data_IF_333927790639
#
_entry.id   IF_333927790639
#
_cell.length_a   1.000
_cell.length_b   1.000
_cell.length_c   1.000
_cell.angle_alpha   90.00
_cell.angle_beta   90.00
_cell.angle_gamma   90.00
#
_symmetry.space_group_name_H-M   'P 1'
#
loop_
_entity.id
_entity.type
_entity.pdbx_description
1 polymer ?
#
# COMPACT_ATOMS: atom_id res chain seq x y z
N UNK A 1 2.34 -45.67 -14.42
CA UNK A 1 3.36 -44.80 -13.75
C UNK A 1 2.71 -43.16 -13.51
N UNK A 2 2.14 -43.04 -12.89
CA UNK A 2 0.46 -41.83 -12.71
C UNK A 2 1.26 -40.36 -12.34
N UNK A 3 1.26 -39.61 -13.11
CA UNK A 3 1.66 -38.60 -12.62
C UNK A 3 0.38 -37.78 -11.19
N UNK A 4 0.80 -37.03 -10.12
CA UNK A 4 0.27 -36.54 -9.20
C UNK A 4 0.46 -35.19 -9.35
N UNK A 5 -0.74 -34.71 -9.57
CA UNK A 5 -1.08 -33.17 -9.84
C UNK A 5 -1.38 -32.50 -8.49
N UNK A 6 -0.13 -31.63 -8.09
CA UNK A 6 0.16 -31.47 -6.69
C UNK A 6 -0.47 -30.14 -6.36
N UNK A 7 -1.89 -29.68 -7.35
CA UNK A 7 -3.09 -28.74 -7.19
C UNK A 7 -4.53 -29.51 -6.73
N UNK A 8 -4.29 -30.87 -6.48
CA UNK A 8 -5.97 -31.47 -6.01
C UNK A 8 -6.05 -31.68 -4.97
N UNK A 9 -5.23 -31.16 -3.61
CA UNK A 9 -5.08 -31.55 -2.27
C UNK A 9 -5.65 -30.51 -1.16
N UNK A 10 -6.62 -29.60 -2.21
CA UNK A 10 -7.15 -28.52 -0.82
C UNK A 10 -8.57 -28.30 -0.73
N UNK A 11 -9.50 -29.58 -1.04
CA UNK A 11 -10.61 -30.11 -1.64
C UNK A 11 -11.93 -28.94 -0.26
N UNK A 12 -11.67 -29.69 0.72
CA UNK A 12 -12.98 -29.81 1.87
C UNK A 12 -12.29 -29.07 3.31
N UNK A 13 -11.44 -28.48 3.68
CA UNK A 13 -11.28 -28.38 5.07
C UNK A 13 -11.27 -26.49 4.83
N UNK A 14 -10.85 -25.89 3.48
CA UNK A 14 -10.65 -24.92 3.25
C UNK A 14 -11.98 -24.14 2.74
N UNK A 15 -12.73 -25.07 1.94
CA UNK A 15 -14.30 -24.31 1.83
C UNK A 15 -15.38 -24.84 3.28
N UNK A 16 -15.04 -25.10 3.78
CA UNK A 16 -15.71 -24.89 5.37
C UNK A 16 -15.15 -23.99 6.39
N UNK A 17 -13.77 -23.71 6.28
CA UNK A 17 -13.13 -22.94 6.78
C UNK A 17 -13.66 -21.39 6.36
N UNK A 18 -14.07 -20.81 5.07
CA UNK A 18 -14.51 -20.39 4.27
C UNK A 18 -16.11 -19.66 4.06
N UNK A 19 -16.64 -20.45 5.11
CA UNK A 19 -18.26 -20.55 5.09
C UNK A 19 -18.46 -19.88 6.05
N UNK A 20 -17.26 -19.96 7.55
CA UNK A 20 -17.54 -19.06 8.82
C UNK A 20 -17.18 -17.65 8.36
N UNK A 21 -16.22 -17.48 7.14
CA UNK A 21 -16.25 -15.87 7.09
C UNK A 21 -17.32 -15.08 7.48
N UNK A 22 -16.89 -14.05 7.49
CA UNK A 22 -18.03 -12.67 7.23
C UNK A 22 -18.34 -12.58 6.12
N UNK A 23 -19.31 -12.40 5.52
CA UNK A 23 -20.10 -12.26 4.12
C UNK A 23 -18.95 -11.22 3.15
N UNK A 24 -19.02 -9.88 4.09
CA UNK A 24 -18.19 -9.26 3.31
C UNK A 24 -16.47 -9.66 3.05
N UNK A 25 -15.57 -10.56 3.61
CA UNK A 25 -14.63 -11.25 3.83
C UNK A 25 -14.87 -12.05 2.66
N UNK A 26 -15.92 -13.01 2.58
CA UNK A 26 -16.21 -13.99 1.35
C UNK A 26 -16.10 -13.28 0.08
N UNK A 27 -16.48 -12.43 -0.37
CA UNK A 27 -17.03 -11.35 -1.59
C UNK A 27 -15.97 -10.68 -1.50
N UNK A 28 -14.91 -10.01 -0.63
CA UNK A 28 -13.52 -9.32 -0.95
C UNK A 28 -13.13 -10.36 -1.51
N UNK A 29 -12.96 -11.56 -1.23
CA UNK A 29 -11.86 -12.84 -1.60
C UNK A 29 -12.32 -13.22 -3.05
N UNK A 30 -13.43 -12.95 -3.26
CA UNK A 30 -14.18 -13.45 -4.30
C UNK A 30 -13.72 -12.19 -5.27
N UNK A 31 -14.41 -11.32 -5.23
CA UNK A 31 -13.77 -9.92 -6.38
C UNK A 31 -12.27 -9.84 -6.45
N UNK A 32 -11.47 -10.15 -5.33
CA UNK A 32 -9.74 -10.34 -5.81
C UNK A 32 -9.26 -11.29 -6.54
N UNK A 33 -10.10 -12.55 -6.47
CA UNK A 33 -10.42 -13.64 -7.62
C UNK A 33 -10.40 -13.15 -8.77
N UNK A 34 -11.43 -12.56 -9.08
CA UNK A 34 -11.71 -12.49 -10.21
C UNK A 34 -10.57 -10.81 -10.97
N UNK A 35 -10.75 -10.31 -9.84
CA UNK A 35 -9.97 -9.35 -10.39
C UNK A 35 -8.60 -9.85 -11.01
N UNK A 36 -8.03 -10.69 -10.07
CA UNK A 36 -6.76 -11.51 -10.32
C UNK A 36 -6.78 -12.38 -11.37
N UNK A 37 -8.05 -12.65 -12.61
CA UNK A 37 -8.30 -13.69 -13.44
C UNK A 37 -8.23 -15.17 -12.92
N UNK A 38 -8.64 -15.36 -11.54
CA UNK A 38 -8.25 -16.82 -10.90
C UNK A 38 -9.70 -17.31 -11.19
N UNK A 39 -10.99 -16.39 -10.76
CA UNK A 39 -12.10 -16.88 -11.32
C UNK A 39 -13.51 -15.99 -11.86
N UNK A 40 -13.55 -16.49 -12.31
CA UNK A 40 -14.94 -15.88 -13.25
C UNK A 40 -15.84 -14.43 -12.86
N UNK A 41 -16.07 -13.45 -13.98
CA UNK A 41 -16.18 -12.58 -13.71
C UNK A 41 -17.59 -12.59 -13.32
N UNK A 42 -17.88 -13.52 -12.84
CA UNK A 42 -20.08 -14.02 -11.52
C UNK A 42 -19.87 -13.69 -10.41
N UNK A 43 -19.25 -12.45 -9.85
CA UNK A 43 -20.31 -12.45 -8.78
C UNK A 43 -21.05 -10.92 -8.27
N UNK A 44 -22.93 -11.54 -8.27
CA UNK A 44 -23.57 -11.12 -7.70
C UNK A 44 -23.68 -10.53 -6.03
N UNK A 45 -24.41 -9.15 -5.78
CA UNK A 45 -23.97 -8.85 -4.98
C UNK A 45 -24.44 -9.31 -4.01
N UNK A 46 -24.49 -10.23 -2.58
CA UNK A 46 -25.12 -10.98 -1.84
C UNK A 46 -25.63 -9.82 -0.87
N UNK A 47 -26.97 -11.07 -0.62
CA UNK A 47 -28.16 -9.99 0.36
C UNK A 47 -27.98 -9.63 1.81
N UNK A 48 -28.42 -8.67 2.54
CA UNK A 48 -28.09 -8.25 3.58
C UNK A 48 -26.22 -7.63 3.40
N UNK A 49 -25.56 -7.74 2.55
CA UNK A 49 -24.38 -6.85 3.00
C UNK A 49 -24.69 -5.52 2.83
N UNK A 50 -24.03 -4.91 3.66
CA UNK A 50 -24.15 -3.21 3.65
C UNK A 50 -23.15 -2.42 3.24
N UNK A 51 -23.28 -1.98 1.48
CA UNK A 51 -21.95 -1.02 1.12
C UNK A 51 -20.91 -0.77 2.05
N UNK A 52 -21.21 -0.58 2.92
CA UNK A 52 -20.03 0.09 3.86
C UNK A 52 -19.21 -0.69 4.44
N UNK A 53 -19.64 -2.00 4.88
CA UNK A 53 -19.18 -3.55 5.41
C UNK A 53 -17.58 -3.99 4.48
N UNK A 54 -18.76 -3.68 3.29
CA UNK A 54 -17.69 -4.38 2.15
C UNK A 54 -16.58 -3.36 2.15
N UNK A 55 -16.69 -1.53 1.93
CA UNK A 55 -15.86 -0.79 1.39
C UNK A 55 -14.56 -1.41 2.98
N UNK A 56 -15.15 -1.02 4.13
CA UNK A 56 -13.59 -0.88 4.70
C UNK A 56 -13.58 -2.27 5.11
N UNK A 57 -13.76 -2.95 4.71
CA UNK A 57 -13.35 -4.73 4.51
C UNK A 57 -12.13 -4.39 3.41
N UNK A 58 -12.27 -3.57 2.24
CA UNK A 58 -11.95 -3.62 1.14
C UNK A 58 -10.60 -2.43 1.54
N UNK A 59 -10.94 -1.56 2.05
CA UNK A 59 -9.57 -0.39 2.75
C UNK A 59 -8.94 -1.24 3.79
N UNK A 60 -9.55 -1.77 4.52
CA UNK A 60 -8.74 -2.71 5.85
C UNK A 60 -7.37 -3.30 5.34
N UNK A 61 -7.77 -4.14 4.06
CA UNK A 61 -6.92 -4.81 3.03
C UNK A 61 -6.04 -4.17 2.33
N UNK A 62 -6.55 -2.63 1.78
CA UNK A 62 -5.86 -1.94 1.15
C UNK A 62 -5.83 -2.30 0.06
N UNK A 63 -7.08 -3.04 -0.95
CA UNK A 63 -7.03 -3.41 -2.57
C UNK A 63 -7.97 -2.72 -2.50
N UNK A 64 -8.82 -1.85 -2.62
CA UNK A 64 -9.73 -0.57 -3.19
C UNK A 64 -8.88 -0.24 -4.56
N UNK A 65 -7.91 0.20 -4.66
CA UNK A 65 -7.58 1.09 -6.04
C UNK A 65 -7.56 -0.41 -6.59
N UNK A 66 -6.56 -1.18 -5.79
CA UNK A 66 -7.03 -2.34 -7.46
C UNK A 66 -8.35 -3.10 -7.90
N UNK A 67 -9.35 -3.11 -7.04
CA UNK A 67 -10.30 -3.90 -7.32
C UNK A 67 -11.18 -2.84 -7.68
N UNK A 68 -11.20 -1.73 -7.86
CA UNK A 68 -11.61 -0.61 -8.67
C UNK A 68 -11.47 -0.56 -10.33
N UNK A 69 -9.69 -1.05 -10.66
CA UNK A 69 -9.29 -0.66 -11.90
C UNK A 69 -8.96 -2.32 -12.43
N UNK A 70 -8.98 -3.26 -11.59
CA UNK A 70 -9.16 -4.96 -12.38
C UNK A 70 -10.88 -5.52 -12.45
N UNK A 71 -11.89 -4.89 -11.33
CA UNK A 71 -13.07 -5.72 -11.24
C UNK A 71 -13.72 -5.03 -12.90
N UNK A 72 -14.19 -5.66 -13.74
CA UNK A 72 -14.58 -5.32 -15.01
C UNK A 72 -15.80 -4.68 -14.48
N UNK A 73 -16.22 -3.70 -15.83
CA UNK A 73 -16.93 -2.16 -15.24
C UNK A 73 -18.42 -2.48 -15.53
N UNK A 74 -18.69 -4.13 -16.18
CA UNK A 74 -20.09 -4.80 -16.50
C UNK A 74 -20.90 -5.69 -15.09
N UNK A 75 -19.49 -6.32 -14.34
CA UNK A 75 -19.28 -6.46 -12.60
C UNK A 75 -19.61 -6.04 -11.83
N UNK A 76 -18.88 -4.43 -12.17
CA UNK A 76 -19.15 -3.58 -11.05
C UNK A 76 -20.66 -2.93 -10.99
N UNK A 77 -21.16 -3.02 -12.42
CA UNK A 77 -22.78 -2.11 -12.70
C UNK A 77 -23.69 -2.61 -11.85
N UNK A 78 -23.78 -3.97 -11.66
CA UNK A 78 -24.61 -5.08 -11.10
C UNK A 78 -24.26 -4.29 -9.36
N UNK A 79 -23.63 -4.44 -9.06
CA UNK A 79 -23.76 -3.63 -7.50
C UNK A 79 -24.59 -2.91 -7.24
N UNK A 80 -24.84 -2.69 -5.76
CA UNK A 80 -25.36 -1.24 -6.03
C UNK A 80 -25.05 0.01 -5.91
N UNK A 81 -25.85 1.00 -6.10
CA UNK A 81 -25.29 2.25 -6.60
C UNK A 81 -24.22 2.71 -5.78
N UNK A 82 -24.65 2.73 -4.60
CA UNK A 82 -23.72 3.15 -3.06
C UNK A 82 -22.56 2.70 -3.22
N UNK A 83 -22.66 1.22 -3.27
CA UNK A 83 -21.50 0.13 -3.22
C UNK A 83 -20.47 1.16 -4.50
N UNK A 84 -20.92 1.14 -5.54
CA UNK A 84 -19.85 1.54 -7.06
C UNK A 84 -19.45 2.61 -6.72
N UNK A 85 -20.71 3.84 -5.89
CA UNK A 85 -19.57 4.91 -5.78
C UNK A 85 -18.73 5.11 -4.62
N UNK A 86 -18.98 4.59 -3.51
CA UNK A 86 -17.84 4.26 -2.51
C UNK A 86 -16.80 3.77 -3.21
N UNK A 87 -16.43 2.73 -3.91
CA UNK A 87 -15.67 1.89 -3.99
C UNK A 87 -14.66 2.93 -5.42
N UNK A 88 -15.57 3.94 -6.23
CA UNK A 88 -14.84 5.03 -7.11
C UNK A 88 -14.50 6.08 -5.88
N UNK A 89 -14.78 6.27 -5.17
CA UNK A 89 -14.42 7.58 -4.41
C UNK A 89 -13.16 7.33 -3.31
N UNK A 90 -13.34 5.84 -2.94
CA UNK A 90 -12.24 5.39 -2.09
C UNK A 90 -10.80 5.46 -2.93
N UNK A 91 -10.85 4.88 -3.86
CA UNK A 91 -10.20 4.36 -5.46
C UNK A 91 -9.42 6.36 -5.87
N UNK A 92 -10.59 6.79 -6.29
CA UNK A 92 -9.60 7.92 -6.13
C UNK A 92 -9.09 8.58 -5.07
N UNK A 93 -9.47 8.31 -3.82
CA UNK A 93 -8.47 9.04 -2.93
C UNK A 93 -7.13 8.25 -2.52
N UNK A 94 -7.22 6.84 -2.98
CA UNK A 94 -5.94 6.15 -2.98
C UNK A 94 -5.47 6.52 -4.23
N UNK A 95 -5.60 7.07 -5.06
CA UNK A 95 -4.30 7.72 -6.20
C UNK A 95 -4.31 9.00 -5.99
N UNK A 96 -4.87 9.23 -5.56
CA UNK A 96 -4.66 11.00 -4.42
C UNK A 96 -3.44 11.03 -4.39
N UNK A 97 -3.32 9.98 -2.86
CA UNK A 97 -2.38 10.07 -1.95
C UNK A 97 -0.96 9.37 -3.05
N UNK A 98 -1.36 8.41 -3.80
CA UNK A 98 -0.37 7.92 -3.99
C UNK A 98 0.71 9.09 -5.28
N UNK A 99 -0.17 10.02 -6.22
CA UNK A 99 0.51 10.79 -6.46
C UNK A 99 1.35 12.11 -5.59
N UNK A 100 0.58 11.91 -4.73
CA UNK A 100 1.24 13.09 -3.69
C UNK A 100 2.55 12.52 -3.05
N UNK A 101 2.56 11.31 -2.89
CA UNK A 101 4.26 10.66 -2.55
C UNK A 101 5.35 10.90 -3.37
N UNK A 102 4.36 10.32 -4.57
CA UNK A 102 5.40 10.26 -6.30
C UNK A 102 5.77 12.31 -6.34
N UNK A 103 4.94 13.03 -5.51
CA UNK A 103 5.77 14.72 -5.56
C UNK A 103 6.84 14.91 -4.21
N UNK A 104 5.92 13.68 -3.18
CA UNK A 104 7.09 14.09 -2.35
C UNK A 104 8.29 13.64 -2.25
N UNK A 105 8.48 11.79 -2.86
CA UNK A 105 9.46 11.35 -3.11
C UNK A 105 10.91 12.06 -4.43
N UNK A 106 10.10 12.59 -5.51
CA UNK A 106 10.64 13.49 -6.54
C UNK A 106 11.37 14.86 -5.70
N UNK A 107 11.00 15.19 -4.94
CA UNK A 107 11.17 16.26 -4.36
C UNK A 107 12.65 16.12 -3.30
N UNK A 108 12.27 14.51 -2.65
CA UNK A 108 13.60 14.23 -1.52
C UNK A 108 14.32 14.09 -2.64
N UNK A 109 14.15 12.75 -3.67
CA UNK A 109 15.15 12.44 -4.60
C UNK A 109 16.69 14.22 -5.07
N UNK A 110 15.45 15.21 -5.19
CA UNK A 110 16.63 16.07 -5.34
C UNK A 110 17.25 17.07 -4.74
N UNK A 111 16.46 16.84 -3.47
CA UNK A 111 17.45 17.26 -2.11
C UNK A 111 18.79 16.66 -1.76
N UNK A 112 18.08 14.89 -2.02
CA UNK A 112 19.26 13.78 -1.59
C UNK A 112 20.66 14.07 -2.97
N UNK A 113 20.02 14.09 -4.18
CA UNK A 113 20.95 14.34 -5.20
C UNK A 113 21.69 15.67 -5.00
N UNK A 114 21.31 16.99 -4.52
CA UNK A 114 21.70 18.12 -4.65
C UNK A 114 23.33 18.20 -3.04
N UNK A 115 22.76 17.07 -2.53
CA UNK A 115 23.50 16.82 -1.09
C UNK A 115 24.20 15.87 -1.72
N UNK A 116 24.52 15.21 -2.72
CA UNK A 116 25.56 14.23 -3.27
C UNK A 116 25.19 12.59 -2.35
N UNK A 117 23.92 12.31 -1.34
CA UNK A 117 23.60 11.33 -1.10
C UNK A 117 22.60 10.35 -1.33
N UNK A 118 23.35 9.35 -1.64
CA UNK A 118 22.57 8.53 -3.07
C UNK A 118 22.03 6.96 -1.90
N UNK A 119 21.12 6.98 -2.41
CA UNK A 119 19.52 6.15 -1.92
C UNK A 119 18.34 5.63 -2.69
N UNK A 120 17.95 4.58 -2.11
CA UNK A 120 17.02 3.68 -2.82
C UNK A 120 15.60 3.72 -2.72
N UNK A 121 14.98 3.73 -3.44
CA UNK A 121 13.57 4.10 -2.90
C UNK A 121 13.00 2.19 -2.85
N UNK A 122 13.06 1.07 -1.65
CA UNK A 122 12.59 0.12 -1.77
C UNK A 122 11.17 0.00 -1.60
N UNK A 123 10.25 0.40 -1.50
CA UNK A 123 8.59 0.14 -1.73
C UNK A 123 8.33 1.54 -2.15
N UNK A 124 7.46 1.80 -3.50
CA UNK A 124 6.78 2.58 -3.78
C UNK A 124 6.33 3.21 -5.46
N UNK A 125 6.14 4.30 -5.62
CA UNK A 125 5.22 4.74 -6.92
C UNK A 125 5.61 3.79 -7.80
N UNK A 126 7.17 3.78 -8.47
CA UNK A 126 8.12 3.15 -9.05
C UNK A 126 8.36 1.88 -9.65
N UNK A 127 8.03 0.90 -7.69
CA UNK A 127 7.76 -0.49 -8.01
C UNK A 127 5.98 -0.14 -8.29
N UNK A 128 4.86 0.25 -8.11
CA UNK A 128 3.31 0.13 -8.41
C UNK A 128 3.62 0.49 -9.77
N UNK A 129 4.26 1.18 -10.56
CA UNK A 129 4.02 1.57 -11.80
C UNK A 129 4.69 0.23 -12.80
N UNK A 130 5.96 -0.41 -11.92
CA UNK A 130 6.58 -1.27 -12.45
C UNK A 130 5.16 -2.88 -12.42
N UNK A 131 4.43 -3.30 -11.55
CA UNK A 131 3.77 -4.37 -11.11
C UNK A 131 2.59 -3.92 -11.39
N UNK A 132 1.96 -2.96 -11.70
CA UNK A 132 0.67 -2.56 -11.67
C UNK A 132 0.47 -1.43 -13.11
N UNK A 133 1.27 -1.04 -14.06
CA UNK A 133 0.90 -0.33 -15.08
C UNK A 133 0.87 1.01 -14.37
N UNK A 134 0.35 1.10 -13.10
CA UNK A 134 -0.11 2.71 -12.81
C UNK A 134 0.10 2.67 -11.61
N UNK A 135 0.61 3.85 -11.10
CA UNK A 135 1.14 4.60 -9.76
C UNK A 135 -0.18 4.68 -8.92
N UNK A 136 -1.04 4.84 -9.44
CA UNK A 136 -2.39 4.91 -8.63
C UNK A 136 -3.13 3.75 -8.18
N UNK A 137 -2.54 2.62 -8.49
CA UNK A 137 -2.94 1.03 -8.15
C UNK A 137 -2.67 0.48 -6.86
N UNK A 138 -1.63 0.68 -6.63
CA UNK A 138 -0.85 0.27 -5.87
C UNK A 138 -1.49 1.69 -4.05
N UNK A 139 -2.09 0.76 -3.02
CA UNK A 139 -1.52 1.87 -1.81
C UNK A 139 -0.85 2.48 -1.69
N UNK A 140 -0.54 3.61 -1.92
CA UNK A 140 0.77 4.54 -1.16
C UNK A 140 0.66 4.61 0.27
N UNK A 141 1.39 3.67 1.28
CA UNK A 141 1.65 3.91 2.06
C UNK A 141 2.77 4.74 2.60
N UNK A 142 4.15 4.83 3.07
CA UNK A 142 5.28 5.90 3.43
C UNK A 142 5.79 5.75 2.84
N UNK A 143 6.55 6.63 2.75
CA UNK A 143 8.27 6.45 1.43
C UNK A 143 9.06 5.79 2.35
N UNK A 144 9.56 4.37 2.22
CA UNK A 144 10.49 3.83 2.89
C UNK A 144 11.97 4.11 1.48
N UNK A 145 12.79 4.92 2.23
CA UNK A 145 14.21 4.91 1.48
C UNK A 145 15.26 4.49 2.28
N UNK A 146 16.09 3.99 1.23
CA UNK A 146 17.21 3.27 1.92
C UNK A 146 18.77 4.24 1.88
N UNK A 147 19.15 4.71 2.56
CA UNK A 147 20.71 4.98 2.34
C UNK A 147 21.55 4.40 3.20
N UNK A 148 22.84 4.24 2.97
CA UNK A 148 24.04 4.15 3.50
C UNK A 148 24.55 4.66 4.72
N UNK A 149 24.29 3.50 6.06
CA UNK A 149 24.64 3.96 7.53
C UNK A 149 25.15 5.30 7.64
N UNK A 150 26.50 5.37 6.69
CA UNK A 150 27.50 6.46 7.27
C UNK A 150 26.67 7.93 6.79
N UNK A 151 25.91 8.08 5.40
CA UNK A 151 25.15 8.83 5.05
C UNK A 151 23.58 9.39 5.85
N UNK A 152 23.40 8.73 6.92
CA UNK A 152 22.20 8.77 7.50
C UNK A 152 21.68 10.24 8.26
N UNK A 153 23.30 10.31 9.64
CA UNK A 153 23.71 11.75 9.26
C UNK A 153 22.82 13.02 8.75
N UNK A 154 23.63 13.07 7.55
CA UNK A 154 23.40 13.64 6.31
C UNK A 154 21.73 13.94 5.93
N UNK A 155 21.43 12.50 5.31
CA UNK A 155 20.00 12.77 5.21
C UNK A 155 19.20 13.17 6.15
N UNK A 156 19.39 13.23 7.82
CA UNK A 156 18.60 13.59 8.46
C UNK A 156 18.46 15.48 8.66
N UNK A 157 19.86 15.74 8.38
CA UNK A 157 20.23 16.99 8.03
C UNK A 157 19.15 18.09 7.26
N UNK A 158 19.47 17.18 6.11
CA UNK A 158 18.95 17.68 4.39
C UNK A 158 17.14 17.45 4.73
N UNK A 159 16.67 16.39 5.49
CA UNK A 159 15.37 16.08 5.81
C UNK A 159 14.82 17.19 6.49
N UNK A 160 15.51 17.60 7.47
CA UNK A 160 14.84 18.44 8.53
C UNK A 160 15.17 19.56 8.24
N UNK A 161 16.43 20.40 7.47
CA UNK A 161 16.55 21.50 6.58
C UNK A 161 15.12 21.92 5.51
N UNK A 162 14.62 20.82 4.61
CA UNK A 162 13.66 20.67 3.75
C UNK A 162 12.57 20.62 4.56
N UNK A 163 12.54 21.12 6.16
CA UNK A 163 10.90 21.50 6.65
C UNK A 163 10.53 19.91 6.52
N UNK A 164 10.55 18.62 7.14
CA UNK A 164 10.69 17.14 7.16
C UNK A 164 10.54 17.01 9.26
N UNK A 165 10.18 17.02 9.86
CA UNK A 165 10.33 16.84 11.33
C UNK A 165 10.21 15.37 11.68
N UNK A 166 11.53 14.86 12.28
CA UNK A 166 11.96 13.35 12.89
C UNK A 166 10.69 13.40 13.27
N UNK A 167 10.13 12.44 13.28
CA UNK A 167 8.96 11.90 14.36
C UNK A 167 9.63 10.54 15.35
N UNK A 168 10.43 9.82 14.23
CA UNK A 168 11.08 8.70 15.28
C UNK A 168 12.63 8.66 14.91
N UNK A 169 13.63 8.80 16.11
CA UNK A 169 13.09 9.52 17.39
C UNK A 169 12.56 10.87 17.55
N UNK A 170 11.89 11.17 18.48
CA UNK A 170 11.76 12.09 18.42
C UNK A 170 12.21 13.59 19.65
N UNK A 171 13.42 13.06 19.44
CA UNK A 171 14.38 13.58 20.54
C UNK A 171 15.86 13.73 19.47
N UNK A 172 16.86 14.71 19.79
CA UNK A 172 18.34 14.94 19.71
C UNK A 172 18.84 13.97 20.20
N UNK A 173 19.92 13.24 19.22
CA UNK A 173 21.16 12.23 19.70
C UNK A 173 22.03 12.72 19.83
N UNK A 174 23.01 12.57 20.74
CA UNK A 174 24.30 12.70 21.02
C UNK A 174 25.30 11.65 19.79
N UNK A 175 26.27 12.01 19.17
CA UNK A 175 27.14 10.85 18.72
C UNK A 175 26.99 9.67 19.31
N UNK A 176 27.28 9.07 20.12
CA UNK A 176 27.09 8.06 21.11
C UNK A 176 25.54 7.32 20.77
N UNK A 177 24.84 7.96 20.75
CA UNK A 177 23.10 7.74 20.76
C UNK A 177 22.80 7.37 19.26
N UNK A 178 23.50 8.14 18.47
CA UNK A 178 22.85 7.51 17.30
C UNK A 178 23.42 6.47 16.51
N UNK A 179 24.96 6.07 16.73
CA UNK A 179 25.62 4.92 16.82
C UNK A 179 24.79 4.01 17.17
N UNK A 180 24.45 3.65 18.42
CA UNK A 180 23.58 2.61 19.11
C UNK A 180 22.24 2.81 18.68
N UNK A 181 21.50 3.80 18.41
CA UNK A 181 20.42 3.55 17.69
C UNK A 181 20.24 2.91 16.40
N UNK A 182 21.26 3.43 15.52
CA UNK A 182 21.19 2.96 14.26
C UNK A 182 21.84 0.93 14.26
N UNK A 183 22.07 0.97 15.29
CA UNK A 183 22.29 -0.82 16.01
C UNK A 183 21.33 -1.28 16.10
N UNK A 184 20.39 -0.65 16.70
CA UNK A 184 19.16 -1.40 18.09
C UNK A 184 17.88 -0.57 16.85
N UNK A 185 17.73 0.01 16.23
CA UNK A 185 16.90 0.14 15.30
C UNK A 185 17.30 0.58 13.69
N UNK A 186 16.44 -0.06 12.64
CA UNK A 186 16.81 0.40 11.70
C UNK A 186 16.23 1.22 10.50
N UNK A 187 15.46 1.89 11.31
CA UNK A 187 14.58 2.75 10.51
C UNK A 187 14.49 4.62 11.37
N UNK A 188 14.53 5.60 10.88
CA UNK A 188 13.90 6.95 10.90
C UNK A 188 13.06 7.45 10.90
N UNK A 189 12.28 7.90 11.32
CA UNK A 189 10.81 8.05 10.44
C UNK A 189 10.65 9.74 10.47
N UNK A 190 10.12 10.20 9.99
CA UNK A 190 9.82 11.40 9.47
C UNK A 190 8.57 11.86 9.05
N UNK A 191 8.36 13.26 9.09
CA UNK A 191 6.59 13.49 8.92
C UNK A 191 6.84 14.68 7.93
N UNK A 192 6.36 15.11 6.77
CA UNK A 192 6.41 16.60 6.02
C UNK A 192 4.52 16.86 6.52
N UNK A 193 5.13 18.42 7.27
CA UNK A 193 3.74 18.54 8.28
C UNK A 193 3.46 19.70 6.96
N UNK A 194 3.43 19.79 5.81
CA UNK A 194 3.57 20.69 4.68
C UNK A 194 2.35 19.39 3.91
N UNK A 195 2.83 18.52 3.31
CA UNK A 195 2.52 17.81 2.31
C UNK A 195 1.55 16.34 3.46
N UNK A 196 1.93 16.08 4.15
CA UNK A 196 1.02 15.00 5.07
C UNK A 196 1.98 13.32 5.12
N UNK A 197 3.22 13.62 4.30
CA UNK A 197 3.75 12.48 3.94
C UNK A 197 4.83 12.23 5.00
N UNK A 198 4.94 10.62 5.37
CA UNK A 198 5.44 10.01 6.06
C UNK A 198 6.30 9.18 5.19
N UNK A 199 7.75 9.67 5.75
CA UNK A 199 9.37 9.25 5.12
C UNK A 199 9.85 8.18 6.33
N UNK A 200 10.46 7.17 5.95
CA UNK A 200 11.06 6.21 6.54
C UNK A 200 12.67 6.33 6.03
N UNK A 201 13.34 6.19 6.67
CA UNK A 201 14.84 6.57 6.15
C UNK A 201 15.73 5.36 7.12
#
# INVERSE_FOLDING_TARGET
>A
MSSLNPHAAYTEPAKEILRNWPVQTRVLLQALRTALGTAPAELAWPEGLAPEDFLAEAERHRVVAFLHQQLPVAMRAQWPALAQEQLRAAARHSAERALDRSVELVRIAQLFEAAGIPFLSVKGPLLAQALYGDVGSRHAGDLDLLVAPERLADADAVLRAAGCRRSQPDFELTPRQWRQYQRIKHEFEYFNDTTGVRIEV
#
